data_IF_024339404072
#
_entry.id   IF_024339404072
#
_cell.length_a   1.000
_cell.length_b   1.000
_cell.length_c   1.000
_cell.angle_alpha   90.00
_cell.angle_beta   90.00
_cell.angle_gamma   90.00
#
_symmetry.space_group_name_H-M   'P 1'
#
loop_
_entity.id
_entity.type
_entity.pdbx_description
1 polymer ?
#
# COMPACT_ATOMS: atom_id res chain seq x y z
N UNK A 1 -24.03 6.23 -3.38
CA UNK A 1 -23.09 7.48 -3.41
C UNK A 1 -22.15 6.74 -2.83
N UNK A 2 -21.42 6.91 -3.18
CA UNK A 2 -19.42 6.19 -2.14
C UNK A 2 -19.46 7.26 -1.26
N UNK A 3 -19.46 6.77 0.24
CA UNK A 3 -18.37 7.63 1.02
C UNK A 3 -17.48 7.99 1.03
N UNK A 4 -16.72 8.58 1.56
CA UNK A 4 -15.23 9.02 1.97
C UNK A 4 -14.80 7.34 2.61
N UNK A 5 -15.52 6.95 3.38
CA UNK A 5 -14.60 5.73 3.75
C UNK A 5 -14.35 4.24 2.50
N UNK A 6 -15.14 4.71 1.94
CA UNK A 6 -15.89 3.98 0.54
C UNK A 6 -14.23 4.08 -0.11
N UNK A 7 -13.90 5.28 -0.49
CA UNK A 7 -12.72 5.69 -1.45
C UNK A 7 -11.69 5.28 -0.56
N UNK A 8 -11.41 5.81 0.51
CA UNK A 8 -10.04 5.31 1.31
C UNK A 8 -10.11 3.74 1.31
N UNK A 9 -11.00 3.41 1.04
CA UNK A 9 -11.12 1.76 1.27
C UNK A 9 -11.02 1.18 0.20
N UNK A 10 -10.84 1.36 -0.89
CA UNK A 10 -10.24 0.79 -2.64
C UNK A 10 -9.47 1.71 -2.80
N UNK A 11 -8.61 2.95 -1.95
CA UNK A 11 -7.62 2.79 -2.62
C UNK A 11 -6.38 2.80 -2.02
N UNK A 12 -6.90 2.17 -0.65
CA UNK A 12 -5.95 1.44 0.40
C UNK A 12 -5.53 -0.05 -0.50
N UNK A 13 -6.85 -0.59 -0.78
CA UNK A 13 -6.48 -2.07 -1.65
C UNK A 13 -5.78 -1.92 -3.11
N UNK A 14 -6.28 -0.59 -3.58
CA UNK A 14 -4.83 -1.00 -4.85
C UNK A 14 -3.66 -0.72 -4.42
N UNK A 15 -3.66 0.09 -3.14
CA UNK A 15 -2.07 0.00 -3.07
C UNK A 15 -1.47 -0.93 -2.31
N UNK A 16 -2.47 -1.51 -1.85
CA UNK A 16 -1.93 -3.03 -0.87
C UNK A 16 -1.41 -3.99 -1.96
N UNK A 17 -2.57 -4.02 -3.69
CA UNK A 17 -1.97 -5.26 -4.78
C UNK A 17 -1.15 -4.55 -5.10
N UNK A 18 -0.86 -3.40 -5.59
CA UNK A 18 0.52 -2.91 -6.15
C UNK A 18 1.66 -3.10 -5.26
N UNK A 19 1.43 -2.84 -4.09
CA UNK A 19 2.58 -3.32 -3.20
C UNK A 19 2.99 -5.08 -3.28
N UNK A 20 2.22 -5.94 -3.22
CA UNK A 20 2.16 -7.19 -2.52
C UNK A 20 2.74 -7.45 -4.71
N UNK A 21 2.30 -7.15 -5.37
CA UNK A 21 2.62 -7.44 -6.38
C UNK A 21 3.88 -6.77 -7.13
N UNK A 22 4.60 -5.61 -7.02
CA UNK A 22 5.75 -5.40 -6.84
C UNK A 22 6.87 -6.29 -5.85
N UNK A 23 6.23 -6.40 -4.98
CA UNK A 23 7.23 -7.09 -3.83
C UNK A 23 7.36 -8.40 -4.34
N UNK A 24 6.36 -9.24 -5.22
CA UNK A 24 6.50 -10.58 -5.85
C UNK A 24 6.94 -10.55 -7.09
N UNK A 25 7.17 -9.17 -8.07
CA UNK A 25 8.08 -8.78 -9.24
C UNK A 25 9.27 -8.75 -9.02
N UNK A 26 9.51 -8.25 -7.94
CA UNK A 26 11.12 -8.09 -7.35
C UNK A 26 11.52 -8.65 -6.12
N UNK A 27 11.42 -10.07 -6.04
CA UNK A 27 12.10 -10.49 -4.71
C UNK A 27 12.98 -9.67 -4.21
N UNK A 28 14.48 -9.24 -5.10
CA UNK A 28 15.05 -9.57 -5.06
C UNK A 28 15.33 -7.28 -4.02
N UNK A 29 14.14 -6.65 -3.49
CA UNK A 29 13.99 -5.54 -3.55
C UNK A 29 13.48 -5.62 -1.98
N UNK A 30 14.24 -4.69 -1.14
CA UNK A 30 14.00 -4.78 0.14
C UNK A 30 12.74 -4.28 0.20
N UNK A 31 11.90 -4.30 1.97
CA UNK A 31 10.67 -3.68 2.03
C UNK A 31 10.61 -2.39 1.44
N UNK A 32 11.71 -1.11 2.24
CA UNK A 32 11.83 0.10 2.07
C UNK A 32 11.52 0.26 0.21
N UNK A 33 12.42 -0.39 -0.26
CA UNK A 33 12.44 -0.01 -2.25
C UNK A 33 10.99 -0.16 -2.25
N UNK A 34 10.33 -1.51 -1.89
CA UNK A 34 8.42 -1.28 -2.40
C UNK A 34 7.94 -0.33 -1.92
N UNK A 35 8.34 -0.08 -0.67
CA UNK A 35 7.69 1.31 -0.37
C UNK A 35 7.43 2.37 -0.73
N UNK A 36 8.91 2.82 -0.86
CA UNK A 36 9.13 4.00 -1.55
C UNK A 36 8.67 4.05 -3.41
N UNK A 37 8.42 2.66 -3.34
CA UNK A 37 8.11 3.00 -5.45
C UNK A 37 6.48 2.61 -5.25
N UNK A 38 5.84 2.01 -4.07
CA UNK A 38 4.68 2.95 -3.95
C UNK A 38 4.28 3.52 -3.80
N UNK A 39 4.62 4.59 -2.55
CA UNK A 39 4.51 5.86 -2.98
C UNK A 39 4.72 7.05 -3.88
N UNK A 40 5.77 6.63 -4.76
CA UNK A 40 5.54 7.53 -5.56
C UNK A 40 4.58 6.84 -6.53
N UNK A 41 4.42 5.88 -6.75
CA UNK A 41 3.23 5.58 -8.05
C UNK A 41 1.90 6.39 -7.42
N UNK A 42 1.56 6.57 -6.29
CA UNK A 42 0.37 7.16 -5.54
C UNK A 42 0.19 8.09 -5.49
N UNK A 43 1.81 8.72 -5.61
CA UNK A 43 2.10 9.87 -5.08
C UNK A 43 1.67 10.59 -3.62
N UNK A 44 2.23 9.62 -2.32
CA UNK A 44 2.17 9.76 -1.29
C UNK A 44 3.08 9.21 -0.38
N UNK A 45 3.13 9.83 0.76
CA UNK A 45 4.12 9.42 1.60
C UNK A 45 4.79 8.25 1.90
N UNK A 46 5.95 7.84 1.54
CA UNK A 46 6.31 6.46 2.40
C UNK A 46 5.76 6.07 3.60
N UNK A 47 5.08 7.12 5.00
CA UNK A 47 5.11 7.08 5.85
C UNK A 47 3.25 6.26 5.84
N UNK A 48 2.54 7.04 4.81
CA UNK A 48 1.10 6.98 4.41
C UNK A 48 1.63 5.43 4.16
N UNK A 49 2.19 4.49 2.98
CA UNK A 49 2.08 3.55 2.67
C UNK A 49 2.71 2.81 3.91
N UNK A 50 3.32 2.86 4.43
CA UNK A 50 3.87 1.97 5.76
C UNK A 50 2.93 1.37 6.49
N UNK A 51 2.09 2.97 6.97
CA UNK A 51 0.92 2.66 8.05
C UNK A 51 -0.10 2.23 7.00
N UNK A 52 -0.64 1.90 5.97
CA UNK A 52 -1.59 1.28 5.21
C UNK A 52 -1.30 -0.10 5.07
N UNK A 53 -0.46 -0.47 4.95
CA UNK A 53 0.44 -1.71 4.83
C UNK A 53 0.31 -2.59 6.53
N UNK A 54 1.25 -2.00 7.07
CA UNK A 54 1.14 -1.93 8.70
C UNK A 54 -0.45 -2.25 8.98
N UNK A 55 -0.82 -1.62 9.31
CA UNK A 55 -2.41 -1.12 9.40
C UNK A 55 -3.32 -2.43 8.63
N UNK A 56 -3.59 -2.64 7.60
CA UNK A 56 -4.04 -3.99 6.98
C UNK A 56 -3.89 -4.96 7.63
N UNK A 57 -2.66 -5.37 8.23
CA UNK A 57 -1.89 -6.90 9.10
C UNK A 57 -2.66 -6.87 10.09
N UNK A 58 -2.64 -5.51 10.61
CA UNK A 58 -3.15 -5.98 12.29
C UNK A 58 -4.71 -6.06 11.80
N UNK A 59 -5.09 -4.98 11.02
CA UNK A 59 -6.90 -5.22 11.25
C UNK A 59 -7.35 -6.71 11.04
N UNK A 60 -6.24 -7.62 10.30
CA UNK A 60 -6.88 -8.91 9.45
C UNK A 60 -6.90 -9.88 11.23
N UNK A 61 -6.45 -9.46 11.84
CA UNK A 61 -6.66 -10.35 13.23
C UNK A 61 -8.13 -10.14 13.70
#
# INVERSE_FOLDING_TARGET
>A
MSSQKERLKLRNKAIRTYFDKKKKDNPKWTFEAVIENTAQKFYLAERTINAIISFEGVYKK
#
